data_IF_701790263748
#
_entry.id   IF_701790263748
#
_cell.length_a   1.000
_cell.length_b   1.000
_cell.length_c   1.000
_cell.angle_alpha   90.00
_cell.angle_beta   90.00
_cell.angle_gamma   90.00
#
_symmetry.space_group_name_H-M   'P 1'
#
loop_
_entity.id
_entity.type
_entity.pdbx_description
1 polymer ?
#
# COMPACT_ATOMS: atom_id res chain seq x y z
N UNK A 1 0.09 -12.66 -14.50
CA UNK A 1 1.25 -13.97 -13.95
C UNK A 1 1.05 -15.10 -15.34
N UNK A 2 1.55 -15.92 -14.79
CA UNK A 2 1.15 -17.31 -15.57
C UNK A 2 -0.40 -18.36 -14.62
N UNK A 3 -1.11 -18.37 -15.52
CA UNK A 3 -2.02 -19.05 -15.35
C UNK A 3 -3.05 -19.75 -16.40
N UNK A 4 -4.16 -20.29 -16.42
CA UNK A 4 -4.91 -20.69 -16.79
C UNK A 4 -6.33 -20.30 -17.00
N UNK A 5 -7.20 -20.20 -18.14
CA UNK A 5 -8.94 -19.91 -18.09
C UNK A 5 -8.75 -21.52 -17.20
N UNK A 6 -10.61 -20.94 -16.95
CA UNK A 6 -11.11 -22.87 -16.49
C UNK A 6 -10.62 -23.93 -17.07
N UNK A 7 -10.60 -24.87 -16.09
CA UNK A 7 -10.18 -25.94 -16.47
C UNK A 7 -10.83 -27.49 -16.82
N UNK A 8 -11.03 -27.90 -17.43
CA UNK A 8 -11.79 -29.10 -17.71
C UNK A 8 -12.26 -30.40 -16.85
N UNK A 9 -10.96 -30.84 -16.51
CA UNK A 9 -10.78 -31.78 -15.86
C UNK A 9 -9.28 -32.03 -14.95
N UNK A 10 -8.98 -32.60 -13.86
CA UNK A 10 -7.74 -32.81 -13.35
C UNK A 10 -6.52 -32.87 -14.31
N UNK A 11 -6.57 -33.78 -15.28
CA UNK A 11 -5.80 -34.07 -16.41
C UNK A 11 -5.41 -33.11 -16.89
N UNK A 12 -6.60 -32.04 -17.67
CA UNK A 12 -5.78 -30.42 -17.84
C UNK A 12 -5.10 -29.73 -16.84
N UNK A 13 -5.44 -29.91 -15.66
CA UNK A 13 -4.47 -29.27 -14.20
C UNK A 13 -3.70 -29.38 -14.40
N UNK A 14 -3.02 -31.21 -14.08
CA UNK A 14 -1.85 -31.66 -14.02
C UNK A 14 -0.85 -31.27 -15.14
N UNK A 15 -1.30 -31.12 -16.85
CA UNK A 15 -0.99 -31.04 -17.92
C UNK A 15 0.14 -29.39 -17.85
N UNK A 16 -1.07 -27.94 -16.78
CA UNK A 16 -1.01 -27.23 -16.90
C UNK A 16 -0.19 -26.75 -16.08
N UNK A 17 0.05 -27.52 -15.00
CA UNK A 17 0.56 -27.26 -13.47
C UNK A 17 1.97 -27.60 -14.01
N UNK A 18 2.73 -28.41 -14.71
CA UNK A 18 3.74 -28.89 -15.31
C UNK A 18 4.05 -27.48 -16.36
N UNK A 19 3.32 -26.99 -17.12
CA UNK A 19 3.91 -25.78 -17.76
C UNK A 19 4.30 -24.10 -16.86
N UNK A 20 2.97 -24.26 -16.09
CA UNK A 20 3.36 -23.23 -14.70
C UNK A 20 4.26 -23.34 -14.16
N UNK A 21 4.72 -24.33 -13.61
CA UNK A 21 5.34 -24.59 -12.46
C UNK A 21 5.27 -24.57 -11.19
N UNK A 22 5.27 -25.62 -9.97
CA UNK A 22 5.16 -25.46 -9.00
C UNK A 22 5.68 -24.73 -7.74
N UNK A 23 5.10 -24.09 -6.71
CA UNK A 23 3.67 -24.68 -6.42
C UNK A 23 2.70 -23.84 -7.27
N UNK A 24 1.40 -24.10 -7.35
CA UNK A 24 0.14 -23.70 -8.02
C UNK A 24 -1.01 -23.23 -7.04
N UNK A 25 -1.73 -22.14 -7.29
CA UNK A 25 -2.87 -22.01 -6.99
C UNK A 25 -3.97 -22.29 -7.53
N UNK A 26 -5.17 -23.74 -7.12
CA UNK A 26 -6.17 -23.89 -7.52
C UNK A 26 -7.25 -22.86 -6.63
N UNK A 27 -8.18 -21.94 -8.01
CA UNK A 27 -9.02 -21.01 -7.46
C UNK A 27 -10.33 -21.24 -8.22
N UNK A 28 -11.31 -21.00 -7.58
CA UNK A 28 -12.90 -21.04 -7.94
C UNK A 28 -12.94 -19.73 -9.22
N UNK A 29 -13.44 -20.21 -10.76
CA UNK A 29 -13.91 -18.99 -11.55
C UNK A 29 -14.71 -17.89 -11.02
N UNK A 30 -16.14 -18.37 -10.47
CA UNK A 30 -16.70 -17.61 -10.23
C UNK A 30 -16.56 -16.83 -8.49
N UNK A 31 -15.64 -17.16 -7.90
CA UNK A 31 -15.51 -16.92 -6.80
C UNK A 31 -14.51 -15.58 -6.08
N UNK A 32 -14.61 -15.11 -5.11
CA UNK A 32 -13.75 -13.52 -4.77
C UNK A 32 -13.81 -13.71 -3.36
N UNK A 33 -12.91 -13.26 -2.06
CA UNK A 33 -12.41 -13.21 -1.14
C UNK A 33 -12.06 -13.93 -0.44
N UNK A 34 -11.47 -15.42 -1.02
CA UNK A 34 -10.53 -16.09 -0.04
C UNK A 34 -11.16 -17.77 -0.41
N UNK A 35 -12.36 -17.95 -0.80
CA UNK A 35 -12.96 -18.81 -0.58
C UNK A 35 -13.01 -19.81 -2.24
N UNK A 36 -12.79 -21.21 -1.80
CA UNK A 36 -12.40 -21.72 -3.13
C UNK A 36 -11.28 -21.55 -3.47
N UNK A 37 -10.32 -21.07 -2.83
CA UNK A 37 -8.59 -21.41 -2.80
C UNK A 37 -7.94 -22.76 -2.16
N UNK A 38 -7.06 -23.48 -2.97
CA UNK A 38 -6.40 -24.16 -2.53
C UNK A 38 -4.63 -24.39 -3.18
N UNK A 39 -3.64 -24.14 -2.62
CA UNK A 39 -2.68 -24.33 -2.47
C UNK A 39 -1.80 -26.08 -3.10
N UNK A 40 -1.30 -26.33 -4.03
CA UNK A 40 -0.22 -27.56 -4.47
C UNK A 40 1.11 -27.01 -4.80
N UNK A 41 1.54 -27.49 -3.32
CA UNK A 41 2.93 -27.19 -3.12
C UNK A 41 3.62 -28.21 -4.32
N UNK A 42 3.08 -29.40 -4.81
CA UNK A 42 4.25 -30.58 -5.56
C UNK A 42 2.76 -31.33 -6.68
N UNK A 43 3.43 -32.53 -7.22
CA UNK A 43 2.49 -32.56 -8.72
C UNK A 43 1.71 -33.65 -7.89
N UNK A 44 1.51 -33.99 -6.48
CA UNK A 44 0.84 -35.43 -6.05
C UNK A 44 0.49 -34.82 -5.01
N UNK A 45 0.00 -33.10 -4.40
CA UNK A 45 -0.93 -32.66 -3.98
C UNK A 45 -2.06 -31.88 -5.11
N UNK A 46 -2.16 -32.07 -5.87
CA UNK A 46 -3.20 -31.26 -7.46
C UNK A 46 -3.99 -32.12 -7.18
N UNK A 47 -4.14 -33.54 -7.38
CA UNK A 47 -4.97 -33.92 -8.15
C UNK A 47 -6.66 -33.61 -6.30
N UNK A 48 -5.71 -33.88 -5.24
CA UNK A 48 -7.03 -33.52 -4.19
C UNK A 48 -7.04 -31.80 -3.72
N UNK A 49 -6.42 -30.88 -4.12
CA UNK A 49 -6.54 -29.50 -4.09
C UNK A 49 -7.30 -29.09 -4.90
N UNK A 50 -7.35 -29.56 -6.04
CA UNK A 50 -7.89 -29.34 -7.32
C UNK A 50 -9.90 -29.96 -7.09
N UNK A 51 -9.90 -31.01 -7.04
CA UNK A 51 -11.53 -31.76 -6.29
C UNK A 51 -11.72 -30.62 -5.09
N UNK A 52 -10.83 -30.74 -4.30
CA UNK A 52 -11.69 -30.09 -3.01
C UNK A 52 -11.78 -28.71 -3.13
N UNK A 53 -11.13 -27.70 -3.95
CA UNK A 53 -11.31 -26.56 -4.72
C UNK A 53 -12.72 -26.49 -5.46
N UNK A 54 -12.68 -27.47 -6.34
CA UNK A 54 -14.15 -27.75 -7.22
C UNK A 54 -15.58 -27.92 -6.38
N UNK A 55 -15.33 -28.52 -5.46
CA UNK A 55 -16.62 -29.01 -4.17
C UNK A 55 -16.75 -27.65 -3.44
N UNK A 56 -15.83 -26.55 -3.16
CA UNK A 56 -15.93 -25.62 -2.12
C UNK A 56 -16.51 -24.48 -3.37
N UNK A 57 -16.47 -24.41 -4.61
CA UNK A 57 -16.61 -23.56 -5.82
C UNK A 57 -18.28 -23.91 -5.51
N UNK A 58 -18.89 -25.35 -6.41
CA UNK A 58 -19.61 -26.05 -5.97
C UNK A 58 -20.96 -25.22 -4.79
N UNK A 59 -20.23 -25.42 -4.03
CA UNK A 59 -21.37 -25.31 -2.92
C UNK A 59 -21.26 -23.56 -2.39
N UNK A 60 -20.41 -22.44 -2.99
CA UNK A 60 -20.76 -21.39 -2.22
C UNK A 60 -20.84 -20.55 -3.63
N UNK A 61 -20.81 -20.80 -5.18
CA UNK A 61 -20.86 -20.04 -6.05
C UNK A 61 -21.68 -21.04 -6.95
N UNK A 62 -22.07 -22.07 -6.97
CA UNK A 62 -23.07 -23.07 -7.56
C UNK A 62 -22.52 -23.16 -9.38
N UNK A 63 -21.42 -22.48 -9.49
CA UNK A 63 -20.32 -23.50 -10.38
C UNK A 63 -19.32 -23.97 -10.31
N UNK A 64 -18.77 -25.53 -10.46
CA UNK A 64 -17.82 -26.27 -10.25
C UNK A 64 -16.19 -25.63 -10.72
N UNK A 65 -16.24 -24.64 -11.48
CA UNK A 65 -14.81 -24.17 -12.37
C UNK A 65 -14.15 -24.25 -11.93
N UNK A 66 -12.65 -24.08 -11.98
CA UNK A 66 -11.60 -23.78 -11.50
C UNK A 66 -10.28 -23.66 -12.40
N UNK A 67 -9.18 -22.76 -12.05
CA UNK A 67 -8.60 -22.35 -13.28
C UNK A 67 -7.26 -22.62 -12.00
N UNK A 68 -5.52 -22.56 -13.05
CA UNK A 68 -4.68 -22.50 -12.12
C UNK A 68 -4.02 -20.81 -12.59
N UNK A 69 -3.39 -20.91 -11.45
CA UNK A 69 -2.06 -19.83 -11.03
C UNK A 69 -1.33 -19.91 -10.17
N UNK A 70 0.29 -19.67 -11.31
CA UNK A 70 1.02 -19.39 -9.94
C UNK A 70 1.36 -19.59 -8.74
N UNK A 71 1.45 -19.94 -7.49
CA UNK A 71 1.74 -19.61 -6.64
C UNK A 71 2.72 -18.84 -5.71
N UNK A 72 2.61 -17.54 -5.33
CA UNK A 72 3.40 -16.35 -5.52
C UNK A 72 3.80 -16.66 -3.48
N UNK A 73 4.82 -17.09 -2.75
CA UNK A 73 5.02 -17.03 -1.53
C UNK A 73 5.72 -15.47 -1.20
N UNK A 74 4.96 -15.29 -0.24
CA UNK A 74 5.29 -14.23 0.48
C UNK A 74 5.16 -13.12 -0.98
N UNK A 75 4.20 -13.17 -1.29
CA UNK A 75 4.18 -11.99 -2.53
C UNK A 75 4.63 -10.12 -2.03
N UNK A 76 5.15 -9.60 -2.60
CA UNK A 76 5.36 -8.15 -2.19
C UNK A 76 4.88 -7.20 -3.71
N UNK A 77 4.12 -6.01 -3.03
CA UNK A 77 3.39 -5.27 -4.04
C UNK A 77 4.15 -3.81 -4.76
N UNK A 78 4.85 -4.35 -5.99
CA UNK A 78 5.50 -3.35 -6.02
C UNK A 78 5.34 -2.25 -7.77
N UNK A 79 5.23 -1.36 -6.97
CA UNK A 79 4.90 -0.60 -8.51
C UNK A 79 5.69 0.72 -9.03
N UNK A 80 5.71 0.72 -10.10
CA UNK A 80 6.64 2.11 -10.89
C UNK A 80 5.53 3.36 -11.03
N UNK A 81 6.13 4.12 -11.31
CA UNK A 81 5.79 5.29 -11.36
C UNK A 81 6.07 5.60 -13.17
N UNK A 82 5.04 5.95 -13.94
CA UNK A 82 5.57 6.39 -15.22
C UNK A 82 4.78 7.86 -15.19
N UNK A 83 5.63 8.72 -16.28
CA UNK A 83 5.08 10.19 -16.72
C UNK A 83 5.25 10.07 -18.02
N UNK A 84 4.16 10.30 -18.99
CA UNK A 84 4.32 10.33 -19.88
C UNK A 84 3.97 12.05 -21.17
N UNK A 85 4.96 12.26 -22.23
CA UNK A 85 3.94 13.62 -22.65
C UNK A 85 3.42 12.96 -24.11
N UNK A 86 3.07 14.06 -24.92
CA UNK A 86 2.65 14.09 -26.10
C UNK A 86 3.51 14.10 -27.32
N UNK A 87 4.67 14.10 -26.70
CA UNK A 87 5.77 14.29 -27.74
C UNK A 87 7.02 13.08 -27.85
N UNK A 88 5.95 11.96 -27.28
CA UNK A 88 7.31 10.66 -26.73
C UNK A 88 8.24 10.36 -26.15
N UNK A 89 8.33 11.00 -24.97
CA UNK A 89 8.75 10.96 -24.07
C UNK A 89 7.85 10.16 -23.21
N UNK A 90 8.76 9.18 -22.21
CA UNK A 90 7.72 8.43 -21.14
C UNK A 90 8.86 7.91 -20.49
N UNK A 91 8.90 8.29 -19.29
CA UNK A 91 10.34 8.24 -17.67
C UNK A 91 9.47 7.21 -16.73
N UNK A 92 10.43 6.41 -16.48
CA UNK A 92 9.73 5.61 -15.30
C UNK A 92 10.47 6.56 -13.94
N UNK A 93 10.11 6.99 -12.90
CA UNK A 93 10.27 7.57 -11.68
C UNK A 93 10.41 6.98 -10.31
N UNK A 94 10.73 5.51 -10.28
CA UNK A 94 10.91 5.19 -9.43
C UNK A 94 9.88 4.05 -9.12
N UNK A 95 10.31 3.12 -8.14
CA UNK A 95 9.08 2.17 -7.67
C UNK A 95 8.93 2.58 -5.97
N UNK A 96 7.85 1.98 -6.03
CA UNK A 96 7.02 2.18 -4.27
C UNK A 96 6.35 0.73 -4.02
N UNK A 97 6.78 0.54 -2.89
CA UNK A 97 6.59 -0.31 -1.68
C UNK A 97 5.18 -0.41 -1.30
N UNK A 98 4.15 -1.64 -1.92
CA UNK A 98 2.71 -0.97 -1.07
C UNK A 98 2.41 -2.43 -0.91
N UNK A 99 3.17 -3.66 -0.05
CA UNK A 99 3.07 -4.42 0.41
C UNK A 99 2.24 -4.56 2.00
N UNK A 100 2.04 -3.92 2.91
CA UNK A 100 1.45 -3.52 3.78
C UNK A 100 -0.08 -3.19 3.57
N UNK A 101 -0.98 -3.88 3.34
CA UNK A 101 -2.13 -3.92 3.18
C UNK A 101 -3.11 -4.47 3.98
N UNK A 102 -4.31 -4.06 3.86
CA UNK A 102 -5.58 -4.88 4.31
C UNK A 102 -6.45 -5.30 3.44
N UNK A 103 -6.70 -6.44 2.67
CA UNK A 103 -8.02 -6.85 2.29
C UNK A 103 -7.37 -6.34 1.13
N UNK A 104 -6.53 -6.46 0.20
CA UNK A 104 -5.82 -5.81 -0.99
C UNK A 104 -5.46 -4.39 -0.49
N UNK A 105 -6.35 -4.20 0.26
CA UNK A 105 -6.14 -2.11 0.08
C UNK A 105 -4.68 -1.77 0.93
N UNK A 106 -4.23 -1.06 0.54
CA UNK A 106 -3.15 -0.17 1.12
C UNK A 106 -2.55 0.57 2.21
N UNK A 107 -2.20 0.12 2.80
CA UNK A 107 -2.13 0.86 4.22
C UNK A 107 -0.92 2.10 4.81
N UNK A 108 0.47 1.33 3.83
CA UNK A 108 1.73 1.83 4.27
C UNK A 108 2.04 1.59 3.17
N UNK A 109 3.15 2.97 2.22
CA UNK A 109 3.57 2.65 1.03
C UNK A 109 5.29 3.51 1.42
N UNK A 110 6.18 2.95 0.71
CA UNK A 110 7.52 3.69 0.97
C UNK A 110 8.30 3.58 -0.64
N UNK A 111 9.21 4.46 -0.24
CA UNK A 111 10.17 4.71 -1.18
C UNK A 111 11.52 4.99 -0.90
N UNK A 112 12.50 4.64 -1.19
CA UNK A 112 12.44 3.28 -2.38
C UNK A 112 11.86 1.72 -1.62
N UNK A 113 11.69 0.88 -2.72
CA UNK A 113 11.31 -0.57 -2.18
C UNK A 113 12.69 -1.07 -1.22
N UNK A 114 12.42 -1.76 -0.03
CA UNK A 114 13.68 -2.22 0.77
C UNK A 114 13.98 -3.92 -0.14
N UNK A 115 15.38 -3.92 0.00
CA UNK A 115 16.05 -5.54 -0.44
C UNK A 115 15.57 -5.75 -2.12
N UNK A 116 14.70 -4.31 -2.91
CA UNK A 116 15.52 -4.71 -4.30
C UNK A 116 16.66 -4.36 -4.96
N UNK A 117 17.07 -5.32 -5.94
CA UNK A 117 18.19 -5.20 -6.30
C UNK A 117 18.20 -4.08 -7.12
N UNK A 118 19.29 -2.98 -7.76
CA UNK A 118 19.46 -2.21 -8.99
C UNK A 118 19.05 -3.03 -10.06
N UNK A 119 19.71 -3.87 -10.50
CA UNK A 119 19.43 -5.01 -11.68
C UNK A 119 18.16 -5.15 -11.99
N UNK A 120 17.24 -5.24 -10.78
CA UNK A 120 15.89 -5.61 -10.31
C UNK A 120 15.10 -4.47 -10.90
N UNK A 121 15.27 -3.56 -9.96
CA UNK A 121 14.81 -2.15 -10.37
C UNK A 121 14.63 -1.46 -12.07
N UNK A 122 15.64 -1.73 -12.41
CA UNK A 122 15.73 -1.34 -13.41
C UNK A 122 14.85 -2.29 -14.68
N UNK A 123 15.24 -3.72 -14.58
CA UNK A 123 14.01 -4.24 -14.87
C UNK A 123 12.57 -4.02 -14.73
N UNK A 124 12.13 -4.11 -13.72
CA UNK A 124 10.82 -3.39 -13.55
C UNK A 124 10.98 -1.68 -14.62
N UNK A 125 11.55 -1.53 -13.93
CA UNK A 125 11.50 0.22 -14.84
C UNK A 125 11.44 0.42 -16.64
N UNK A 126 12.23 -0.41 -16.85
CA UNK A 126 11.99 -0.82 -18.55
C UNK A 126 10.91 -1.56 -18.92
N UNK A 127 10.28 -2.63 -18.15
CA UNK A 127 9.11 -2.84 -18.37
C UNK A 127 8.14 -2.52 -18.01
N UNK A 128 7.81 -1.50 -17.44
CA UNK A 128 6.67 -0.12 -17.17
C UNK A 128 6.99 1.17 -18.32
N UNK A 129 7.75 1.39 -18.21
CA UNK A 129 7.94 2.50 -19.81
C UNK A 129 7.96 1.78 -21.14
N UNK A 130 8.19 0.20 -20.97
CA UNK A 130 7.53 0.11 -22.48
C UNK A 130 6.15 -0.71 -22.62
N UNK A 131 5.72 -1.26 -21.53
CA UNK A 131 4.36 -0.85 -21.64
C UNK A 131 3.40 0.09 -21.25
N UNK A 132 3.44 1.44 -20.90
CA UNK A 132 3.39 2.42 -21.34
C UNK A 132 3.44 2.87 -22.63
N UNK A 133 4.59 2.66 -22.83
CA UNK A 133 4.74 3.31 -24.53
C UNK A 133 3.91 2.93 -25.39
N UNK A 134 4.03 1.59 -25.46
CA UNK A 134 3.18 0.65 -26.27
C UNK A 134 1.61 1.24 -26.38
N UNK A 135 1.05 1.28 -25.94
CA UNK A 135 0.02 2.04 -25.74
C UNK A 135 -0.30 2.84 -25.80
N UNK A 136 0.43 4.18 -26.04
CA UNK A 136 0.83 5.31 -26.12
C UNK A 136 -0.09 6.46 -24.85
N UNK A 137 0.31 6.12 -23.71
CA UNK A 137 0.01 6.35 -22.91
C UNK A 137 0.73 7.69 -22.87
N UNK A 138 -0.25 8.61 -22.48
CA UNK A 138 0.08 9.88 -21.65
C UNK A 138 -0.65 10.72 -20.57
N UNK A 139 -0.11 11.46 -19.42
CA UNK A 139 0.26 12.06 -18.09
C UNK A 139 0.50 10.88 -17.42
N UNK A 140 0.30 11.09 -15.71
CA UNK A 140 0.89 10.34 -14.96
C UNK A 140 0.26 9.02 -14.88
N UNK A 141 0.69 8.30 -14.37
CA UNK A 141 0.01 6.62 -14.52
C UNK A 141 1.05 5.21 -13.49
N UNK A 142 0.55 4.22 -13.11
CA UNK A 142 1.33 3.27 -12.63
C UNK A 142 1.78 2.34 -13.07
N UNK A 143 2.72 1.67 -13.11
CA UNK A 143 2.48 -0.37 -13.65
C UNK A 143 2.67 -0.95 -11.95
N UNK A 144 1.72 -1.96 -11.71
CA UNK A 144 1.66 -2.16 -10.68
C UNK A 144 2.24 -3.96 -11.14
N UNK A 145 3.54 -4.33 -10.01
CA UNK A 145 4.06 -5.81 -9.83
C UNK A 145 3.44 -6.41 -9.10
N UNK A 146 3.50 -7.77 -8.92
CA UNK A 146 3.94 -8.67 -8.27
C UNK A 146 5.01 -9.30 -8.07
N UNK A 147 5.92 -8.92 -6.97
CA UNK A 147 7.28 -9.57 -6.36
C UNK A 147 7.63 -10.94 -5.91
N UNK A 148 7.68 -11.92 -6.13
CA UNK A 148 7.97 -13.00 -5.37
C UNK A 148 9.08 -13.82 -6.04
N UNK A 149 10.08 -13.86 -4.40
CA UNK A 149 11.82 -14.77 -5.21
C UNK A 149 12.31 -13.26 -6.14
N UNK A 150 13.09 -13.83 -6.84
CA UNK A 150 13.67 -13.03 -7.80
C UNK A 150 13.07 -12.41 -8.98
N UNK A 151 11.80 -13.24 -9.28
CA UNK A 151 10.73 -13.32 -10.25
C UNK A 151 9.46 -11.86 -10.03
N UNK A 152 9.58 -11.38 -10.96
CA UNK A 152 7.79 -9.98 -10.89
C UNK A 152 7.61 -10.01 -11.92
N UNK A 153 6.51 -10.45 -11.90
CA UNK A 153 4.63 -10.20 -12.66
C UNK A 153 4.10 -9.22 -12.78
N UNK A 154 3.70 -8.59 -14.09
CA UNK A 154 2.57 -7.15 -14.50
C UNK A 154 0.73 -7.48 -13.74
N UNK A 155 0.63 -7.17 -12.89
CA UNK A 155 -0.37 -7.09 -12.03
C UNK A 155 -1.51 -6.50 -13.30
N UNK A 156 -1.16 -5.20 -13.24
CA UNK A 156 -2.40 -4.31 -13.58
C UNK A 156 -1.09 -2.50 -13.80
N UNK A 157 -2.59 -1.83 -14.58
CA UNK A 157 -1.83 -0.11 -14.96
C UNK A 157 -2.99 0.61 -14.27
N UNK A 158 -2.54 1.42 -13.35
CA UNK A 158 -3.34 2.22 -13.12
C UNK A 158 -3.43 3.94 -13.79
N UNK A 159 -3.66 4.24 -14.50
CA UNK A 159 -4.23 5.18 -15.72
C UNK A 159 -4.11 6.19 -15.04
N UNK A 160 -3.90 6.92 -14.08
CA UNK A 160 -4.14 7.78 -13.15
C UNK A 160 -3.09 7.90 -12.08
N UNK A 161 -2.88 9.06 -11.57
CA UNK A 161 -2.19 9.36 -10.12
C UNK A 161 -3.02 8.97 -9.10
N UNK A 162 -1.98 7.90 -8.59
CA UNK A 162 -2.20 6.82 -7.33
C UNK A 162 -1.98 7.98 -5.52
N UNK A 163 -2.69 7.33 -4.70
CA UNK A 163 -2.55 8.69 -3.12
C UNK A 163 -1.78 8.66 -2.61
N UNK A 164 -0.73 7.14 -2.89
CA UNK A 164 0.80 7.34 -2.43
C UNK A 164 1.83 7.83 -3.50
N UNK A 165 1.49 8.63 -4.14
CA UNK A 165 2.91 9.54 -5.47
C UNK A 165 3.46 10.32 -3.89
N UNK A 166 2.80 11.34 -3.26
CA UNK A 166 3.50 12.36 -2.49
C UNK A 166 5.00 11.31 -2.29
N UNK A 167 5.19 9.72 -1.47
CA UNK A 167 6.27 9.26 -1.44
C UNK A 167 7.25 9.64 -2.64
N UNK A 168 7.12 9.73 -3.95
CA UNK A 168 7.66 9.60 -5.00
C UNK A 168 8.36 11.12 -5.26
N UNK A 169 7.36 11.79 -4.76
CA UNK A 169 7.81 13.11 -5.05
C UNK A 169 8.72 13.54 -4.17
N UNK A 170 8.73 13.27 -2.85
CA UNK A 170 9.61 13.40 -1.93
C UNK A 170 10.96 12.93 -2.01
N UNK A 171 11.01 12.23 -2.59
CA UNK A 171 12.27 11.53 -2.99
C UNK A 171 12.70 12.14 -4.01
N UNK A 172 12.02 12.43 -5.08
CA UNK A 172 12.66 13.24 -6.67
C UNK A 172 12.44 14.38 -6.26
N UNK A 173 11.75 15.84 -5.63
CA UNK A 173 11.76 16.92 -5.65
C UNK A 173 10.91 17.09 -6.72
N UNK A 174 9.95 16.57 -7.17
CA UNK A 174 9.23 17.24 -8.34
C UNK A 174 7.76 17.23 -7.58
N UNK A 175 6.64 17.81 -8.14
CA UNK A 175 5.57 18.18 -8.70
C UNK A 175 4.80 17.36 -9.33
N UNK A 176 4.19 15.78 -9.28
CA UNK A 176 3.30 15.23 -10.21
C UNK A 176 2.56 15.99 -10.34
N UNK A 177 1.65 16.46 -9.50
CA UNK A 177 -0.19 16.98 -9.85
C UNK A 177 0.29 18.25 -11.51
N UNK A 178 1.43 18.99 -10.95
CA UNK A 178 1.95 20.03 -11.39
C UNK A 178 2.37 19.43 -12.99
N UNK A 179 2.95 18.33 -13.06
CA UNK A 179 3.45 18.04 -14.17
C UNK A 179 2.46 17.18 -14.66
N UNK A 180 1.19 16.75 -14.71
CA UNK A 180 0.20 16.47 -14.90
C UNK A 180 -0.24 17.57 -15.89
N UNK A 181 -0.69 18.53 -14.63
CA UNK A 181 -0.97 19.71 -15.72
C UNK A 181 -0.39 20.22 -16.90
N UNK A 182 0.86 20.53 -16.76
CA UNK A 182 1.57 20.79 -18.16
C UNK A 182 1.73 20.53 -18.77
N UNK A 183 1.55 18.91 -18.74
CA UNK A 183 1.42 17.49 -19.84
C UNK A 183 0.07 17.61 -20.49
N UNK A 184 -0.67 17.99 -19.59
CA UNK A 184 -2.37 18.41 -20.08
C UNK A 184 -2.20 19.43 -20.95
N UNK A 185 -1.33 20.56 -21.12
CA UNK A 185 -0.90 21.75 -21.91
C UNK A 185 -0.35 21.55 -23.26
N UNK A 186 0.16 19.90 -23.19
CA UNK A 186 0.98 20.14 -24.57
C UNK A 186 2.75 20.37 -24.11
N UNK A 187 3.05 20.74 -23.29
CA UNK A 187 4.02 20.75 -22.53
C UNK A 187 4.71 19.40 -22.54
N UNK A 188 6.07 19.60 -22.79
CA UNK A 188 7.36 18.54 -22.41
C UNK A 188 7.81 18.34 -21.46
N UNK A 189 7.89 17.29 -21.05
CA UNK A 189 8.91 16.50 -19.78
C UNK A 189 10.09 16.58 -20.32
N UNK A 190 11.16 17.07 -19.42
CA UNK A 190 12.47 17.10 -19.69
C UNK A 190 12.92 15.38 -20.20
N UNK A 191 13.77 15.98 -21.50
CA UNK A 191 14.20 14.54 -22.25
C UNK A 191 14.77 13.99 -21.16
N UNK A 192 16.39 14.94 -20.47
CA UNK A 192 17.02 14.08 -19.78
C UNK A 192 16.80 13.41 -18.62
N UNK A 193 15.14 13.60 -18.13
CA UNK A 193 14.51 13.44 -16.69
C UNK A 193 14.80 14.16 -15.95
N UNK A 194 14.62 13.65 -14.66
CA UNK A 194 14.58 14.00 -13.38
C UNK A 194 15.85 13.94 -12.60
N UNK A 195 16.35 14.85 -11.55
CA UNK A 195 17.20 13.76 -10.72
C UNK A 195 16.93 13.06 -9.67
N UNK A 196 17.77 11.73 -9.26
CA UNK A 196 17.94 10.73 -9.08
C UNK A 196 17.29 11.10 -7.69
N UNK A 197 16.45 9.94 -7.07
CA UNK A 197 16.03 10.04 -5.66
C UNK A 197 17.03 10.06 -4.54
N UNK A 198 16.40 10.69 -3.37
CA UNK A 198 17.61 11.04 -2.54
C UNK A 198 16.63 10.72 -1.46
N UNK A 199 17.24 10.16 0.08
CA UNK A 199 16.38 9.50 0.72
C UNK A 199 15.43 8.21 0.86
N UNK A 200 14.49 8.33 1.90
CA UNK A 200 14.03 7.22 2.02
C UNK A 200 12.35 8.01 2.35
N UNK A 201 11.16 7.77 1.65
CA UNK A 201 9.81 8.28 2.24
C UNK A 201 8.52 7.23 2.47
N UNK A 202 8.14 7.40 3.45
CA UNK A 202 7.06 6.37 4.19
C UNK A 202 5.54 7.22 4.12
N UNK A 203 5.07 6.69 3.25
CA UNK A 203 3.14 7.04 3.53
C UNK A 203 1.99 6.13 4.59
N UNK A 204 2.03 7.43 5.66
CA UNK A 204 0.95 6.12 6.23
C UNK A 204 -0.41 6.38 5.89
N UNK A 205 -1.07 5.76 5.25
CA UNK A 205 -2.89 6.10 5.90
C UNK A 205 -3.47 6.35 7.26
N UNK A 206 -4.14 7.20 7.39
CA UNK A 206 -4.84 7.45 8.69
C UNK A 206 -5.96 7.36 7.96
N UNK A 207 -6.78 6.41 8.39
CA UNK A 207 -8.05 6.00 8.13
C UNK A 207 -8.86 5.88 9.72
N UNK A 208 -10.49 6.35 9.39
CA UNK A 208 -11.37 6.20 10.50
C UNK A 208 -11.72 4.58 10.44
N UNK A 209 -10.83 3.77 11.28
CA UNK A 209 -10.94 2.01 10.96
C UNK A 209 -10.27 2.21 12.38
N UNK A 210 -11.24 1.03 12.64
CA UNK A 210 -10.85 0.69 14.06
C UNK A 210 -10.05 -0.91 13.44
N UNK A 211 -8.46 -0.91 13.80
CA UNK A 211 -7.75 -1.94 13.47
C UNK A 211 -7.96 -3.53 14.15
N UNK A 212 -8.41 -3.55 15.71
CA UNK A 212 -8.96 -4.35 16.51
C UNK A 212 -10.12 -5.21 16.20
N UNK A 213 -10.76 -4.62 15.40
CA UNK A 213 -12.59 -5.13 14.95
C UNK A 213 -12.14 -5.13 13.13
N UNK A 214 -11.15 -5.90 12.58
CA UNK A 214 -10.97 -6.00 11.54
C UNK A 214 -10.84 -4.96 10.46
N UNK A 215 -10.20 -3.90 10.82
CA UNK A 215 -10.53 -2.16 10.61
C UNK A 215 -11.75 -2.01 9.82
N UNK A 216 -12.76 -2.27 11.16
CA UNK A 216 -14.58 -1.74 10.95
C UNK A 216 -14.11 -0.15 10.46
N UNK A 217 -14.44 0.38 9.66
CA UNK A 217 -14.93 1.56 9.20
C UNK A 217 -15.44 2.28 11.08
N UNK A 218 -15.29 3.51 11.61
CA UNK A 218 -15.79 3.85 12.51
C UNK A 218 -16.29 5.65 12.35
N UNK A 219 -16.76 5.94 11.58
CA UNK A 219 -17.75 7.12 11.22
C UNK A 219 -17.75 7.83 12.27
N UNK A 220 -17.78 8.98 12.92
CA UNK A 220 -17.63 9.78 13.74
C UNK A 220 -17.08 11.34 14.08
N UNK A 221 -18.07 12.45 14.59
CA UNK A 221 -17.53 13.44 14.85
C UNK A 221 -15.95 13.58 15.15
N UNK A 222 -15.25 14.46 14.48
CA UNK A 222 -13.73 14.63 14.93
C UNK A 222 -13.78 15.60 16.52
N UNK A 223 -13.43 15.40 17.48
CA UNK A 223 -13.22 15.79 18.39
C UNK A 223 -12.13 17.08 18.62
N UNK A 224 -11.09 16.51 18.68
CA UNK A 224 -9.80 17.05 18.37
C UNK A 224 -8.87 16.63 17.04
N UNK A 225 -8.29 17.79 16.08
CA UNK A 225 -7.22 17.58 15.15
C UNK A 225 -6.31 18.45 14.94
N UNK A 226 -5.01 18.21 15.19
CA UNK A 226 -3.47 18.83 15.50
C UNK A 226 -2.77 17.41 14.04
N UNK A 227 -2.23 18.45 13.02
CA UNK A 227 -1.91 17.18 12.73
C UNK A 227 0.22 17.57 12.93
N UNK A 228 1.14 16.46 12.52
CA UNK A 228 2.23 17.02 13.45
C UNK A 228 3.02 17.79 11.84
N UNK A 229 3.91 18.17 12.73
CA UNK A 229 4.96 19.16 11.92
C UNK A 229 6.55 19.42 11.86
N UNK A 230 6.89 20.04 11.51
CA UNK A 230 8.23 19.92 11.30
C UNK A 230 9.50 19.53 10.03
N UNK A 231 10.42 19.33 10.02
CA UNK A 231 11.57 18.73 9.11
C UNK A 231 10.80 18.04 8.57
N UNK A 232 10.63 17.65 7.34
CA UNK A 232 10.46 16.09 6.73
C UNK A 232 9.21 15.72 7.17
N UNK A 233 8.16 16.40 7.26
CA UNK A 233 7.01 16.27 7.58
C UNK A 233 6.28 16.14 6.60
N UNK A 234 4.83 16.03 5.89
CA UNK A 234 3.91 16.67 4.81
C UNK A 234 2.48 15.80 5.26
N UNK A 235 1.74 16.64 5.37
CA UNK A 235 0.51 16.11 5.56
C UNK A 235 -0.40 16.89 4.91
N UNK A 236 -0.94 15.57 3.95
CA UNK A 236 -2.31 15.84 3.16
C UNK A 236 -3.36 15.45 3.76
N UNK A 237 -4.48 16.24 4.10
CA UNK A 237 -5.63 16.49 4.84
C UNK A 237 -6.90 16.74 3.94
N UNK A 238 -8.33 16.00 4.00
CA UNK A 238 -9.32 16.94 3.84
C UNK A 238 -10.08 16.95 4.72
N UNK A 239 -9.92 16.72 6.04
CA UNK A 239 -10.70 16.89 7.10
C UNK A 239 -10.00 18.38 7.71
N UNK A 240 -11.06 18.78 8.85
CA UNK A 240 -11.17 20.08 9.77
C UNK A 240 -11.57 19.68 11.65
N UNK A 241 -10.90 20.65 12.30
CA UNK A 241 -11.61 20.48 13.13
C UNK A 241 -12.78 20.29 13.39
N UNK A 242 -13.60 19.29 14.19
CA UNK A 242 -15.25 19.24 14.72
C UNK A 242 -15.75 18.65 13.27
N UNK A 243 -15.59 18.33 12.28
CA UNK A 243 -15.88 17.11 10.93
C UNK A 243 -16.73 16.68 11.36
N UNK A 244 -17.82 16.01 11.16
CA UNK A 244 -18.84 14.72 10.70
C UNK A 244 -18.31 14.11 9.56
N UNK A 245 -17.38 12.77 9.92
CA UNK A 245 -16.96 12.02 8.91
C UNK A 245 -18.19 11.15 8.44
N UNK A 246 -18.43 11.30 7.28
CA UNK A 246 -19.44 10.62 6.78
C UNK A 246 -19.40 9.02 6.43
N UNK A 247 -20.22 8.22 6.82
CA UNK A 247 -20.55 6.81 6.57
C UNK A 247 -20.30 6.17 5.17
N UNK A 248 -20.55 7.34 4.11
CA UNK A 248 -20.68 7.11 2.77
C UNK A 248 -19.43 6.64 1.80
N UNK A 249 -18.51 7.62 2.36
CA UNK A 249 -17.50 7.48 1.53
C UNK A 249 -16.14 6.59 2.27
N UNK A 250 -15.34 6.48 1.49
CA UNK A 250 -13.73 5.92 1.97
C UNK A 250 -13.32 6.48 2.85
N UNK A 251 -12.70 5.87 4.22
CA UNK A 251 -12.36 6.15 5.42
C UNK A 251 -11.23 6.99 5.91
N UNK A 252 -10.41 7.02 4.45
CA UNK A 252 -8.90 7.92 4.65
C UNK A 252 -9.44 9.38 4.99
N UNK A 253 -8.80 9.66 6.17
CA UNK A 253 -9.18 11.25 6.66
C UNK A 253 -7.99 11.83 6.21
N UNK A 254 -6.62 11.57 6.33
CA UNK A 254 -5.27 11.93 5.78
C UNK A 254 -4.31 11.19 5.53
N UNK A 255 -3.61 11.88 4.91
CA UNK A 255 -2.16 10.98 4.52
C UNK A 255 -0.92 11.43 4.97
N UNK A 256 -0.52 11.13 6.16
CA UNK A 256 1.03 11.33 6.98
C UNK A 256 1.76 11.13 6.14
N UNK A 257 2.96 11.55 5.64
CA UNK A 257 3.86 11.37 4.73
C UNK A 257 4.89 11.95 5.50
N UNK A 258 6.50 11.05 5.54
CA UNK A 258 7.92 11.54 6.40
C UNK A 258 8.80 10.76 5.34
N UNK A 259 9.58 12.29 5.37
CA UNK A 259 10.82 11.54 4.13
C UNK A 259 11.82 11.91 5.21
N UNK A 260 13.08 11.00 5.03
CA UNK A 260 14.58 11.07 5.97
C UNK A 260 15.64 10.70 4.68
N UNK A 261 16.98 10.54 5.19
CA UNK A 261 18.14 10.32 4.69
C UNK A 261 18.23 9.30 4.41
N UNK A 262 17.28 8.51 5.11
CA UNK A 262 17.29 6.95 5.03
C UNK A 262 16.70 6.20 5.50
N UNK A 263 15.82 4.99 5.39
CA UNK A 263 14.91 4.36 6.10
C UNK A 263 14.87 4.29 7.40
N UNK A 264 16.04 4.17 8.19
CA UNK A 264 16.17 3.70 9.64
C UNK A 264 15.00 4.96 10.52
N UNK A 265 15.90 6.32 9.60
CA UNK A 265 15.80 7.92 9.61
C UNK A 265 14.35 8.17 9.66
N UNK A 266 13.82 7.67 8.42
CA UNK A 266 12.36 8.12 8.25
C UNK A 266 11.56 6.96 8.65
N UNK A 267 11.76 5.87 9.41
CA UNK A 267 10.77 4.85 10.47
C UNK A 267 10.84 6.30 11.81
N UNK A 268 11.83 6.74 12.44
CA UNK A 268 11.92 7.54 13.45
C UNK A 268 11.05 8.81 13.64
N UNK A 269 11.52 9.12 12.57
CA UNK A 269 10.47 10.49 11.67
C UNK A 269 8.89 9.96 11.72
N UNK A 270 8.78 9.24 11.07
CA UNK A 270 7.42 8.12 11.58
C UNK A 270 6.53 7.88 12.75
N UNK A 271 7.49 7.02 13.29
CA UNK A 271 7.73 7.05 14.92
C UNK A 271 7.06 9.20 15.73
N UNK A 272 7.95 9.42 15.36
CA UNK A 272 7.68 10.80 16.41
C UNK A 272 6.15 11.67 15.79
N UNK A 273 6.12 11.42 14.17
CA UNK A 273 4.91 12.33 13.50
C UNK A 273 3.60 11.54 13.70
N UNK A 274 3.74 9.83 14.26
CA UNK A 274 2.66 9.41 14.47
C UNK A 274 2.31 9.42 16.21
N UNK A 275 3.35 9.90 16.89
CA UNK A 275 3.05 10.24 18.23
C UNK A 275 2.56 11.57 18.25
N UNK A 276 2.57 12.70 17.94
CA UNK A 276 2.24 14.21 17.65
C UNK A 276 1.11 14.41 16.72
N UNK A 277 0.81 13.52 15.90
CA UNK A 277 -0.85 13.76 15.45
C UNK A 277 -1.92 12.87 17.15
N UNK A 278 -2.68 13.89 17.13
CA UNK A 278 -4.01 14.36 18.00
C UNK A 278 -5.21 14.30 17.10
N UNK A 279 -5.58 13.27 16.70
CA UNK A 279 -6.76 12.97 15.61
C UNK A 279 -8.05 12.18 17.37
N UNK A 280 -8.56 12.53 17.17
CA UNK A 280 -9.82 12.04 18.45
C UNK A 280 -11.01 11.91 18.22
N UNK A 281 -11.76 11.39 18.36
CA UNK A 281 -13.83 10.75 17.62
C UNK A 281 -13.84 9.84 17.28
N UNK A 282 -13.56 9.61 15.92
CA UNK A 282 -13.20 8.16 15.24
C UNK A 282 -11.85 7.34 15.71
N UNK A 283 -12.15 5.98 15.68
CA UNK A 283 -10.81 5.01 16.20
C UNK A 283 -10.24 5.13 14.22
N UNK A 284 -8.91 5.10 15.20
CA UNK A 284 -8.11 5.25 13.86
C UNK A 284 -7.00 4.29 13.47
N UNK A 285 -6.47 4.31 12.39
CA UNK A 285 -5.09 3.46 12.14
C UNK A 285 -3.79 3.94 12.70
N UNK A 286 -4.19 4.68 13.46
CA UNK A 286 -2.74 5.28 14.06
C UNK A 286 -1.74 4.15 15.06
N UNK A 287 -2.70 3.92 15.86
CA UNK A 287 -1.94 2.61 16.94
C UNK A 287 -1.19 1.58 16.20
N UNK A 288 -2.06 1.01 14.78
CA UNK A 288 -1.60 0.34 13.87
C UNK A 288 -0.48 0.64 13.40
N UNK A 289 -0.38 1.62 12.97
CA UNK A 289 1.14 2.08 12.29
C UNK A 289 2.15 2.39 13.58
N UNK A 290 1.83 2.95 14.85
CA UNK A 290 2.79 2.73 15.64
C UNK A 290 3.08 1.02 15.85
N UNK A 291 2.31 0.47 16.14
CA UNK A 291 2.95 -1.11 16.44
C UNK A 291 3.83 -1.87 14.98
N UNK A 292 3.42 -1.20 14.06
CA UNK A 292 4.17 -1.91 12.82
C UNK A 292 5.72 -0.96 12.72
N UNK A 293 5.71 0.14 13.06
CA UNK A 293 6.89 0.73 13.31
C UNK A 293 7.80 0.06 14.35
N UNK A 294 7.34 -1.11 14.95
CA UNK A 294 8.40 -1.96 16.40
C UNK A 294 8.10 -3.52 16.03
N UNK A 295 7.69 -3.59 14.88
CA UNK A 295 7.69 -4.79 14.48
C UNK A 295 8.65 -5.27 13.92
N UNK A 296 9.30 -6.24 14.18
CA UNK A 296 10.89 -6.64 13.49
C UNK A 296 11.18 -7.10 12.14
N UNK A 297 10.26 -7.65 11.64
CA UNK A 297 9.83 -7.89 10.51
C UNK A 297 9.47 -7.20 9.16
N UNK A 298 9.14 -5.94 9.87
CA UNK A 298 9.13 -4.85 8.89
C UNK A 298 10.14 -3.86 8.93
N UNK A 299 10.67 -4.02 9.69
CA UNK A 299 12.04 -3.19 10.71
C UNK A 299 13.39 -3.47 9.39
N UNK A 300 13.31 -4.99 9.69
CA UNK A 300 13.93 -6.00 8.82
C UNK A 300 13.63 -6.17 7.09
N UNK A 301 12.56 -5.17 6.86
CA UNK A 301 11.88 -5.05 5.24
C UNK A 301 11.83 -6.92 5.06
N UNK A 302 11.34 -7.30 5.71
CA UNK A 302 10.42 -8.94 5.78
C UNK A 302 9.30 -8.56 5.32
N UNK A 303 8.87 -7.86 4.64
CA UNK A 303 7.27 -7.78 3.87
C UNK A 303 6.70 -8.12 3.13
N UNK A 304 5.23 -8.87 3.47
CA UNK A 304 4.36 -9.32 1.94
C UNK A 304 2.98 -8.74 2.41
N UNK A 305 2.35 -9.48 0.98
CA UNK A 305 0.65 -8.94 1.17
C UNK A 305 0.03 -9.21 1.99
N UNK A 306 0.63 -10.35 2.63
CA UNK A 306 -0.20 -11.11 4.09
C UNK A 306 0.45 -10.76 5.02
N UNK A 307 1.22 -9.72 5.29
CA UNK A 307 1.92 -9.68 6.50
C UNK A 307 1.27 -9.08 7.36
N UNK A 308 -0.48 -8.66 7.51
CA UNK A 308 -1.29 -8.54 8.68
C UNK A 308 -1.12 -10.15 9.22
N UNK A 309 -2.07 -11.12 8.53
CA UNK A 309 -2.50 -11.92 8.75
C UNK A 309 -1.13 -12.70 9.28
N UNK A 310 -0.06 -13.29 8.88
CA UNK A 310 1.38 -13.39 9.39
C UNK A 310 2.10 -12.85 10.80
N UNK A 311 1.31 -11.87 11.16
CA UNK A 311 1.85 -11.40 12.78
C UNK A 311 0.58 -11.10 13.35
N UNK A 312 0.07 -12.01 14.15
CA UNK A 312 -1.07 -12.16 15.19
C UNK A 312 -0.63 -11.02 16.51
N UNK A 313 0.77 -11.19 16.42
CA UNK A 313 1.22 -10.22 17.91
C UNK A 313 1.31 -8.35 17.48
N UNK A 314 1.04 -8.10 16.58
CA UNK A 314 1.17 -6.99 15.87
C UNK A 314 -0.28 -6.07 16.44
N UNK A 315 -1.40 -7.61 16.39
CA UNK A 315 -2.55 -6.66 16.92
C UNK A 315 -2.53 -6.87 18.73
N UNK A 316 -1.68 -7.32 19.18
CA UNK A 316 -1.43 -7.23 20.67
C UNK A 316 -0.72 -5.77 21.02
N UNK A 317 0.17 -5.50 20.50
CA UNK A 317 1.05 -4.20 20.23
C UNK A 317 0.06 -2.97 20.06
N UNK A 318 -0.99 -3.20 18.80
CA UNK A 318 -1.89 -2.02 18.21
C UNK A 318 -3.09 -1.90 19.44
N UNK A 319 -3.29 -3.13 20.53
CA UNK A 319 -4.14 -2.96 21.67
C UNK A 319 -3.37 -2.14 22.12
N UNK A 320 -2.31 -2.07 22.86
CA UNK A 320 -1.25 -1.54 24.09
C UNK A 320 -1.37 0.06 23.18
N UNK A 321 -1.56 0.32 22.33
CA UNK A 321 -1.26 2.09 21.46
C UNK A 321 -2.88 2.76 21.60
N UNK A 322 -3.68 1.79 20.87
CA UNK A 322 -5.44 1.63 21.39
C UNK A 322 -5.41 2.57 22.83
N UNK A 323 -5.04 1.66 24.10
CA UNK A 323 -5.36 2.01 25.09
C UNK A 323 -4.90 3.41 25.75
N UNK A 324 -3.64 3.67 25.30
CA UNK A 324 -2.87 5.09 25.43
C UNK A 324 -3.24 6.13 24.75
N UNK A 325 -4.49 5.82 23.78
CA UNK A 325 -4.86 7.06 23.23
C UNK A 325 -3.02 8.16 22.52
N UNK A 326 -3.70 9.32 21.88
CA UNK A 326 -2.75 10.20 21.46
C UNK A 326 -2.19 10.95 22.75
N UNK A 327 -0.81 10.84 22.56
CA UNK A 327 0.38 11.36 23.53
C UNK A 327 0.09 12.47 24.00
N UNK A 328 -0.15 13.01 22.91
CA UNK A 328 -0.18 14.65 23.10
C UNK A 328 -1.78 15.45 23.34
N UNK A 329 -2.53 14.81 23.40
CA UNK A 329 -3.72 15.33 23.47
C UNK A 329 -3.91 15.53 24.60
N UNK A 330 -3.33 15.43 26.29
CA UNK A 330 -3.25 16.21 27.14
C UNK A 330 -2.96 17.59 27.37
N UNK A 331 -2.68 17.55 26.31
CA UNK A 331 -1.61 19.28 26.05
C UNK A 331 -2.47 20.00 25.37
N UNK A 332 -3.64 19.59 24.46
CA UNK A 332 -4.57 20.24 24.27
C UNK A 332 -5.88 20.10 25.26
N UNK A 333 -5.52 19.31 26.45
CA UNK A 333 -7.14 19.47 27.54
C UNK A 333 -6.80 20.84 28.54
N UNK A 334 -7.51 21.61 28.69
CA UNK A 334 -7.97 21.79 29.92
C UNK A 334 -8.18 23.60 29.92
N UNK A 335 -9.27 24.09 30.22
CA UNK A 335 -9.54 25.84 30.35
C UNK A 335 -8.36 26.10 31.19
N UNK A 336 -7.62 25.71 31.79
CA UNK A 336 -6.71 25.90 32.96
C UNK A 336 -5.51 25.78 31.65
N UNK A 337 -5.00 25.21 30.72
CA UNK A 337 -3.74 24.63 30.22
C UNK A 337 -3.93 26.33 29.03
N UNK A 338 -5.21 26.85 28.73
CA UNK A 338 -5.71 28.09 28.46
C UNK A 338 -5.32 29.16 28.87
N UNK A 339 -5.46 29.03 30.37
CA UNK A 339 -5.74 29.96 31.37
C UNK A 339 -4.10 30.17 31.74
N UNK A 340 -3.18 29.00 32.13
CA UNK A 340 -2.12 28.93 32.43
C UNK A 340 -0.98 29.77 31.22
N UNK A 341 -1.59 29.89 29.59
CA UNK A 341 -0.94 29.96 28.62
C UNK A 341 -0.98 31.86 28.88
N UNK A 342 -2.14 31.99 29.02
CA UNK A 342 -3.07 33.23 28.78
C UNK A 342 -2.39 33.68 29.88
N UNK A 343 -2.20 33.86 31.38
CA UNK A 343 -1.26 34.12 32.62
C UNK A 343 0.20 34.79 31.91
N UNK A 344 0.29 33.25 31.36
CA UNK A 344 2.04 33.56 30.94
C UNK A 344 2.82 34.51 29.74
N UNK A 345 1.59 34.89 29.13
CA UNK A 345 1.68 35.81 27.90
C UNK A 345 1.38 37.22 28.36
N UNK A 346 1.01 37.58 29.38
CA UNK A 346 -0.24 39.08 30.18
C UNK A 346 1.26 38.87 31.03
N UNK A 347 2.30 38.80 31.57
CA UNK A 347 3.62 39.26 32.65
C UNK A 347 4.71 39.96 31.59
#
# INVERSE_FOLDING_TARGET
>A
MPGTTALRDEQAAVTEAARIGYPVLVKAAAGGGGIGMRVAQQAGELPAAFEACRRAAQASFGSPDVYLERYLSHPRHIEIQVLADGHGTTLALGERECSIQRRHQKLLEETPAVGLTDARRRAMAEAAVKAAAAVGYQNAGTIEFIVSGEDFYFLEMNTRLQVEHPVTELVLGIDLVREQVRISRGERIPAQGYSSPRGHAIEFRINAEDALRNFMPTPRRIQRYAPPAGPGVRVDSGIRPHQEISPHFDSLLLKLIVWADDRDAAIGRGRRALQELVLTGPKTTVPFHRALLEEADFLNGRISTSFIQEHPRLLEKTREFDAQGPPLESLYGGAEVAAAIAAAVID
#
